data_IF_984514317568
#
_entry.id   IF_984514317568
#
_cell.length_a   1.000
_cell.length_b   1.000
_cell.length_c   1.000
_cell.angle_alpha   90.00
_cell.angle_beta   90.00
_cell.angle_gamma   90.00
#
_symmetry.space_group_name_H-M   'P 1'
#
loop_
_entity.id
_entity.type
_entity.pdbx_description
1 polymer ?
#
# COMPACT_ATOMS: atom_id res chain seq x y z
N UNK A 1 -6.08 18.81 -2.81
CA UNK A 1 -4.96 17.33 -2.88
C UNK A 1 -5.87 16.67 -4.06
N UNK A 2 -5.35 15.59 -4.82
CA UNK A 2 -5.70 14.80 -5.77
C UNK A 2 -6.48 13.97 -5.13
N UNK A 3 -7.83 13.64 -5.63
CA UNK A 3 -8.65 12.37 -4.51
C UNK A 3 -7.51 11.50 -4.59
N UNK A 4 -7.07 10.35 -5.28
CA UNK A 4 -6.30 9.27 -5.45
C UNK A 4 -5.12 9.60 -3.84
N UNK A 5 -4.12 10.66 -4.18
CA UNK A 5 -3.43 10.92 -3.16
C UNK A 5 -4.26 10.61 -1.67
N UNK A 6 -4.76 11.36 -1.61
CA UNK A 6 -5.93 11.83 -0.65
C UNK A 6 -6.87 10.50 -0.13
N UNK A 7 -6.91 9.37 -0.43
CA UNK A 7 -7.88 8.20 -0.30
C UNK A 7 -6.56 7.37 0.27
N UNK A 8 -5.17 7.19 -0.34
CA UNK A 8 -4.13 6.53 0.05
C UNK A 8 -3.94 7.24 1.53
N UNK A 9 -3.85 8.71 1.33
CA UNK A 9 -3.25 9.27 2.80
C UNK A 9 -4.47 8.71 4.42
N UNK A 10 -5.68 9.26 3.92
CA UNK A 10 -6.88 8.26 4.67
C UNK A 10 -6.85 6.78 5.09
N UNK A 11 -6.17 5.97 4.29
CA UNK A 11 -5.72 4.45 4.49
C UNK A 11 -4.89 4.30 5.12
N UNK A 12 -4.03 5.00 5.56
CA UNK A 12 -2.68 5.36 6.41
C UNK A 12 -1.43 5.14 5.92
N UNK A 13 -1.23 5.82 4.52
CA UNK A 13 -0.18 5.34 3.61
C UNK A 13 0.60 7.12 4.02
N UNK A 14 2.21 6.42 4.20
CA UNK A 14 3.08 7.97 4.14
C UNK A 14 3.49 8.02 3.26
N UNK A 15 4.02 9.27 3.15
CA UNK A 15 5.17 9.67 1.83
C UNK A 15 6.40 9.30 2.47
N UNK A 16 7.30 9.16 1.79
CA UNK A 16 8.57 8.65 1.71
C UNK A 16 9.54 9.49 1.69
N UNK A 17 9.16 10.80 0.85
CA UNK A 17 10.33 12.06 0.87
C UNK A 17 9.71 13.04 -0.32
N UNK A 18 10.46 13.81 -0.89
CA UNK A 18 10.00 15.12 -1.71
C UNK A 18 9.14 14.45 -2.78
N UNK A 19 8.60 14.93 -3.41
CA UNK A 19 7.96 14.63 -4.54
C UNK A 19 9.24 14.63 -5.50
N UNK A 20 9.03 13.83 -6.72
CA UNK A 20 10.18 13.66 -7.85
C UNK A 20 9.04 14.73 -9.01
N UNK A 21 9.73 15.71 -9.62
CA UNK A 21 9.31 15.94 -10.48
C UNK A 21 9.33 15.37 -12.00
N UNK A 22 8.61 15.33 -12.94
CA UNK A 22 8.99 15.09 -14.51
C UNK A 22 8.22 16.14 -15.10
N UNK A 23 9.81 16.70 -15.70
CA UNK A 23 9.06 17.75 -16.80
C UNK A 23 8.72 17.66 -17.97
N UNK A 24 8.74 16.17 -18.58
CA UNK A 24 8.19 15.86 -19.83
C UNK A 24 6.51 15.51 -19.63
N UNK A 25 6.41 14.64 -18.84
CA UNK A 25 4.87 14.85 -18.30
C UNK A 25 4.24 16.02 -17.74
N UNK A 26 4.73 16.75 -17.29
CA UNK A 26 4.75 17.65 -16.52
C UNK A 26 3.64 17.58 -15.04
N UNK A 27 4.38 16.03 -14.33
CA UNK A 27 3.64 16.10 -13.28
C UNK A 27 4.89 15.81 -12.04
N UNK A 28 4.25 15.44 -11.18
CA UNK A 28 4.89 15.24 -9.48
C UNK A 28 4.51 13.50 -9.17
N UNK A 29 5.59 12.85 -8.84
CA UNK A 29 5.83 11.22 -8.59
C UNK A 29 5.83 11.49 -7.19
N UNK A 30 5.22 10.70 -6.19
CA UNK A 30 4.94 10.59 -4.95
C UNK A 30 5.40 9.25 -4.34
N UNK A 31 6.41 9.21 -3.94
CA UNK A 31 6.81 7.37 -3.38
C UNK A 31 5.75 7.50 -1.59
N UNK A 32 4.86 6.54 -1.81
CA UNK A 32 4.13 6.20 -0.34
C UNK A 32 4.70 4.66 -0.30
N UNK A 33 4.33 4.99 1.43
CA UNK A 33 4.37 3.29 1.87
C UNK A 33 3.14 3.39 2.57
N UNK A 34 2.24 2.64 2.33
CA UNK A 34 0.81 1.77 3.40
C UNK A 34 1.29 0.22 3.84
N UNK A 35 1.27 0.03 5.35
CA UNK A 35 1.62 -0.95 6.07
C UNK A 35 0.06 -1.30 6.08
N UNK A 36 0.22 -2.64 5.52
CA UNK A 36 -1.43 -3.29 6.33
C UNK A 36 -1.77 -3.36 7.72
N UNK A 37 -0.78 -3.43 8.69
CA UNK A 37 -1.48 -2.52 10.12
C UNK A 37 -1.91 -1.75 10.20
N UNK A 38 -1.58 -0.73 9.46
CA UNK A 38 -1.99 1.16 9.51
C UNK A 38 -3.72 0.29 8.85
N UNK A 39 -4.13 -0.35 7.92
CA UNK A 39 -5.13 -0.36 7.48
C UNK A 39 -6.13 -0.44 8.23
N UNK A 40 -7.44 0.54 8.14
CA UNK A 40 -8.46 0.34 8.55
C UNK A 40 -9.33 -0.62 8.63
N UNK A 41 -9.81 -1.33 9.68
CA UNK A 41 -10.59 -2.60 9.85
C UNK A 41 -11.70 -2.95 8.87
N UNK A 42 -12.52 -2.11 8.47
CA UNK A 42 -13.27 -1.90 7.81
C UNK A 42 -12.51 -2.64 6.12
N UNK A 43 -11.27 -1.99 6.03
CA UNK A 43 -10.66 -1.95 4.22
C UNK A 43 -9.84 -3.93 4.60
N UNK A 44 -9.31 -4.06 6.11
CA UNK A 44 -8.47 -5.11 6.38
C UNK A 44 -9.55 -6.08 5.59
N UNK A 45 -10.93 -6.44 6.30
CA UNK A 45 -11.72 -7.30 5.45
C UNK A 45 -12.03 -7.82 4.24
N UNK A 46 -11.82 -6.73 3.55
CA UNK A 46 -12.10 -6.46 2.20
C UNK A 46 -10.93 -7.24 1.66
N UNK A 47 -9.58 -6.51 2.07
CA UNK A 47 -8.09 -6.66 1.05
C UNK A 47 -7.51 -7.99 1.63
N UNK A 48 -7.58 -8.47 2.65
CA UNK A 48 -6.85 -9.24 3.65
C UNK A 48 -7.52 -10.54 3.76
N UNK A 49 -8.07 -11.14 2.70
CA UNK A 49 -9.06 -12.18 2.52
C UNK A 49 -7.38 -12.96 2.09
N UNK A 50 -6.90 -13.81 3.36
CA UNK A 50 -5.65 -14.76 3.06
C UNK A 50 -5.63 -15.71 1.85
N UNK A 51 -4.82 -15.58 1.31
CA UNK A 51 -4.38 -16.39 0.13
C UNK A 51 -4.12 -17.56 1.04
N UNK A 52 -4.69 -18.89 1.25
CA UNK A 52 -4.39 -19.56 2.23
C UNK A 52 -2.46 -20.08 2.46
N UNK A 53 -2.48 -19.92 3.56
CA UNK A 53 -0.77 -20.28 4.01
C UNK A 53 -0.95 -21.48 3.88
N UNK A 54 0.08 -21.59 2.53
CA UNK A 54 0.28 -22.75 1.90
C UNK A 54 1.80 -23.04 3.14
N UNK A 55 1.24 -24.17 4.29
CA UNK A 55 2.81 -24.51 5.29
C UNK A 55 3.73 -25.23 4.21
N UNK A 56 4.49 -25.44 4.06
CA UNK A 56 5.58 -26.64 3.15
C UNK A 56 6.12 -26.88 4.41
N UNK A 57 5.32 -27.83 5.69
CA UNK A 57 6.10 -28.49 6.24
C UNK A 57 6.29 -30.01 5.25
N UNK A 58 6.92 -30.19 4.57
CA UNK A 58 7.01 -31.37 3.99
C UNK A 58 8.57 -32.00 4.31
N UNK A 59 7.67 -32.30 5.79
CA UNK A 59 9.11 -33.63 6.57
C UNK A 59 9.85 -34.59 4.94
N UNK A 60 10.33 -35.03 4.76
CA UNK A 60 11.13 -35.92 3.79
C UNK A 60 11.38 -36.82 4.59
N UNK A 61 11.19 -38.09 4.46
CA UNK A 61 11.61 -39.21 5.18
C UNK A 61 13.43 -39.28 4.68
#
# INVERSE_FOLDING_TARGET
MPPLLKAYLRLGARIGGEPCWDPDFRVADVFILLKREDLPARYQRHFMRTAPHRHPNAIHP
#
